data_IF_191227979623
#
_entry.id   IF_191227979623
#
_cell.length_a   1.000
_cell.length_b   1.000
_cell.length_c   1.000
_cell.angle_alpha   90.00
_cell.angle_beta   90.00
_cell.angle_gamma   90.00
#
_symmetry.space_group_name_H-M   'P 1'
#
loop_
_entity.id
_entity.type
_entity.pdbx_description
1 polymer ?
#
# COMPACT_ATOMS: atom_id res chain seq x y z
N UNK A 1 40.35 32.25 -28.00
CA UNK A 1 38.98 33.39 -27.88
C UNK A 1 37.75 33.90 -27.96
N UNK A 2 37.31 33.29 -28.21
CA UNK A 2 36.07 32.80 -26.37
C UNK A 2 35.60 31.08 -26.62
N UNK A 3 35.75 30.47 -25.74
CA UNK A 3 35.41 30.02 -25.02
C UNK A 3 33.47 30.79 -24.43
N UNK A 4 32.85 29.41 -24.24
CA UNK A 4 31.32 29.34 -23.44
C UNK A 4 30.42 30.31 -22.74
N UNK A 5 28.86 30.22 -23.11
CA UNK A 5 28.44 29.41 -22.08
C UNK A 5 26.81 28.90 -22.37
N UNK A 6 26.88 27.96 -22.01
CA UNK A 6 25.32 27.17 -22.03
C UNK A 6 24.67 27.89 -20.86
N UNK A 7 23.36 27.55 -21.24
CA UNK A 7 22.47 27.59 -20.49
C UNK A 7 21.55 26.62 -20.88
N UNK A 8 21.54 25.44 -20.12
CA UNK A 8 20.41 24.60 -20.12
C UNK A 8 19.65 24.74 -18.69
N UNK A 9 18.79 25.28 -18.32
CA UNK A 9 18.13 25.26 -17.02
C UNK A 9 17.57 23.54 -17.11
N UNK A 10 18.25 23.04 -16.71
CA UNK A 10 17.88 21.88 -16.24
C UNK A 10 17.04 22.14 -14.59
N UNK A 11 15.56 22.50 -15.02
CA UNK A 11 14.48 22.44 -14.05
C UNK A 11 14.61 21.06 -13.19
N UNK A 12 15.11 20.88 -12.16
CA UNK A 12 14.61 19.69 -11.22
C UNK A 12 13.57 19.25 -10.80
N UNK A 13 12.50 18.26 -11.90
CA UNK A 13 11.54 18.01 -11.13
C UNK A 13 12.14 17.07 -10.00
N UNK A 14 11.89 17.22 -8.57
CA UNK A 14 12.20 15.93 -7.97
C UNK A 14 10.83 15.01 -7.98
N UNK A 15 11.58 14.20 -8.98
CA UNK A 15 11.08 12.44 -9.20
C UNK A 15 10.75 12.17 -7.88
N UNK A 16 9.56 11.94 -7.48
CA UNK A 16 8.92 11.13 -6.44
C UNK A 16 9.27 10.48 -6.12
N UNK A 17 9.99 9.93 -5.20
CA UNK A 17 10.76 9.03 -5.20
C UNK A 17 9.85 7.35 -4.64
N UNK A 18 9.30 7.07 -5.81
CA UNK A 18 7.84 6.50 -5.80
C UNK A 18 8.65 5.41 -5.22
N UNK A 19 8.73 4.50 -3.45
CA UNK A 19 9.73 3.78 -3.21
C UNK A 19 8.76 2.37 -3.71
N UNK A 20 9.18 1.58 -4.90
CA UNK A 20 8.86 0.00 -5.52
C UNK A 20 8.44 -0.47 -4.00
N UNK A 21 7.29 -1.06 -3.96
CA UNK A 21 6.84 -1.54 -3.21
C UNK A 21 7.03 -3.31 -3.65
N UNK A 22 7.91 -3.76 -2.95
CA UNK A 22 8.49 -5.31 -2.88
C UNK A 22 7.55 -5.93 -1.93
N UNK A 23 8.10 -7.19 -2.25
CA UNK A 23 7.22 -8.21 -1.19
C UNK A 23 7.53 -8.26 0.02
N UNK A 24 8.73 -8.12 0.20
CA UNK A 24 9.51 -7.78 1.55
C UNK A 24 9.13 -6.92 2.53
N UNK A 25 8.41 -5.89 1.55
CA UNK A 25 7.70 -4.53 2.98
C UNK A 25 6.90 -5.16 2.68
N UNK A 26 6.01 -5.51 2.49
CA UNK A 26 4.59 -6.62 2.47
C UNK A 26 4.77 -7.74 3.38
N UNK A 27 5.55 -8.13 3.68
CA UNK A 27 5.43 -9.70 4.59
C UNK A 27 5.93 -8.66 6.10
N UNK A 28 7.34 -7.38 5.92
CA UNK A 28 7.23 -6.85 7.03
C UNK A 28 6.34 -6.02 7.67
N UNK A 29 5.24 -5.60 6.60
CA UNK A 29 4.18 -4.92 7.56
C UNK A 29 3.03 -6.21 8.13
N UNK A 30 2.72 -7.19 7.63
CA UNK A 30 2.32 -8.27 8.06
C UNK A 30 2.93 -9.23 9.22
N UNK A 31 4.01 -9.12 9.40
CA UNK A 31 5.10 -9.52 10.74
C UNK A 31 4.78 -8.24 11.69
N UNK A 32 4.72 -7.19 11.13
CA UNK A 32 4.50 -6.23 12.30
C UNK A 32 2.80 -6.23 12.65
N UNK A 33 2.23 -6.29 12.33
CA UNK A 33 0.38 -6.52 12.34
C UNK A 33 0.78 -7.87 13.41
N UNK A 34 1.46 -9.11 13.24
CA UNK A 34 1.20 -9.93 14.40
C UNK A 34 2.15 -9.68 16.27
N UNK A 35 3.38 -9.28 15.94
CA UNK A 35 4.00 -8.05 16.66
C UNK A 35 3.34 -7.38 17.74
N UNK A 36 2.07 -6.34 17.08
CA UNK A 36 1.14 -5.47 17.72
C UNK A 36 0.45 -6.29 18.18
N UNK A 37 -0.36 -7.38 17.89
CA UNK A 37 -1.13 -8.16 18.11
C UNK A 37 -0.87 -8.88 19.67
N UNK A 38 0.42 -9.50 19.31
CA UNK A 38 0.90 -9.90 20.66
C UNK A 38 0.86 -9.48 21.54
N UNK A 39 1.65 -8.31 21.42
CA UNK A 39 2.28 -6.78 22.45
C UNK A 39 0.45 -6.71 23.50
N UNK A 40 -0.38 -6.96 22.54
CA UNK A 40 -1.80 -6.20 23.09
C UNK A 40 -2.24 -7.66 23.71
N UNK A 41 -1.38 -8.97 23.76
CA UNK A 41 -2.09 -9.97 24.56
C UNK A 41 -2.84 -10.84 24.04
N UNK A 42 -3.07 -10.68 22.63
CA UNK A 42 -3.64 -11.52 21.59
C UNK A 42 -2.64 -12.81 21.75
N UNK A 43 -4.23 -14.04 21.33
CA UNK A 43 -3.40 -15.45 22.03
C UNK A 43 -2.63 -16.10 20.58
N UNK A 44 -2.05 -17.57 20.62
CA UNK A 44 -1.46 -17.40 19.28
C UNK A 44 -2.73 -18.10 18.32
N UNK A 45 -3.56 -18.58 18.76
CA UNK A 45 -4.83 -19.00 18.55
C UNK A 45 -5.66 -17.75 17.87
N UNK A 46 -5.93 -16.65 18.34
CA UNK A 46 -6.38 -15.53 17.78
C UNK A 46 -6.62 -15.37 15.90
N UNK A 47 -8.10 -15.35 16.06
CA UNK A 47 -8.09 -15.09 14.27
C UNK A 47 -7.01 -14.35 13.60
N UNK A 48 -6.87 -12.73 14.32
CA UNK A 48 -5.82 -12.18 13.58
C UNK A 48 -4.17 -12.94 13.40
N UNK A 49 -3.68 -13.44 14.48
CA UNK A 49 -2.64 -14.34 14.20
C UNK A 49 -2.72 -15.54 13.37
N UNK A 50 -4.14 -15.68 13.72
CA UNK A 50 -3.72 -17.18 12.29
C UNK A 50 -3.74 -16.79 10.84
N UNK A 51 -4.76 -15.80 10.61
CA UNK A 51 -4.71 -14.94 9.51
C UNK A 51 -3.65 -14.15 8.65
N UNK A 52 -2.99 -13.75 9.17
CA UNK A 52 -2.12 -13.20 9.40
C UNK A 52 -0.45 -13.97 9.05
N UNK A 53 -0.63 -15.20 9.85
CA UNK A 53 0.62 -16.39 10.19
C UNK A 53 0.32 -17.01 8.67
N UNK A 54 -1.32 -17.59 8.21
CA UNK A 54 -1.50 -17.64 6.32
C UNK A 54 -1.15 -16.94 5.62
N UNK A 55 -1.44 -15.81 5.70
CA UNK A 55 -0.93 -14.99 4.50
C UNK A 55 0.49 -14.65 4.42
N UNK A 56 1.16 -14.94 5.28
CA UNK A 56 2.89 -14.46 5.15
C UNK A 56 3.64 -15.88 4.88
N UNK A 57 2.73 -17.25 5.09
CA UNK A 57 3.12 -18.39 4.35
C UNK A 57 3.01 -18.35 3.32
N UNK A 58 1.37 -17.84 2.85
CA UNK A 58 1.13 -18.38 1.11
C UNK A 58 2.34 -17.33 0.51
N UNK A 59 2.43 -16.09 0.98
CA UNK A 59 3.65 -15.14 0.39
C UNK A 59 4.86 -15.88 0.33
N UNK A 60 5.33 -16.65 1.22
CA UNK A 60 6.71 -17.23 1.28
C UNK A 60 6.90 -18.48 0.46
N UNK A 61 5.29 -19.37 -0.06
CA UNK A 61 5.70 -20.45 -0.72
C UNK A 61 4.90 -19.84 -2.13
N UNK A 62 4.96 -18.56 -2.71
CA UNK A 62 4.97 -18.24 -4.23
C UNK A 62 6.15 -18.43 -4.70
N UNK A 63 5.88 -19.04 -6.03
CA UNK A 63 6.84 -19.32 -6.99
C UNK A 63 7.39 -18.16 -7.49
N UNK A 64 6.36 -16.92 -7.78
CA UNK A 64 7.01 -15.65 -8.34
C UNK A 64 6.03 -14.69 -7.09
N UNK A 65 6.79 -14.28 -6.01
CA UNK A 65 6.28 -13.23 -4.44
C UNK A 65 5.74 -11.75 -5.34
N UNK A 66 6.32 -11.20 -6.12
CA UNK A 66 6.44 -9.77 -6.85
C UNK A 66 4.99 -10.16 -7.30
N UNK A 67 4.70 -11.20 -8.52
CA UNK A 67 3.14 -10.89 -8.64
C UNK A 67 2.50 -11.55 -8.01
N UNK A 68 2.80 -12.54 -6.79
CA UNK A 68 1.83 -13.16 -5.66
C UNK A 68 1.20 -11.44 -5.01
N UNK A 69 2.00 -10.54 -4.63
CA UNK A 69 1.50 -9.43 -3.86
C UNK A 69 0.59 -8.85 -4.64
N UNK A 70 1.51 -8.26 -6.64
CA UNK A 70 0.03 -7.74 -7.17
C UNK A 70 -0.93 -7.95 -7.43
N UNK A 71 -1.37 -9.65 -7.75
CA UNK A 71 -2.80 -10.27 -7.99
C UNK A 71 -3.45 -9.47 -6.53
N UNK A 72 -2.83 -9.55 -5.29
CA UNK A 72 -3.24 -9.77 -3.82
C UNK A 72 -3.79 -8.59 -3.84
N UNK A 73 -2.61 -7.31 -3.91
CA UNK A 73 -3.24 -6.09 -4.42
C UNK A 73 -4.81 -5.57 -5.15
N UNK A 74 -4.62 -6.00 -6.00
CA UNK A 74 -5.65 -6.05 -7.24
C UNK A 74 -6.91 -6.45 -7.25
N UNK A 75 -7.16 -8.04 -6.03
CA UNK A 75 -7.78 -8.69 -5.41
C UNK A 75 -8.12 -7.56 -4.65
N UNK A 76 -7.92 -7.32 -3.34
CA UNK A 76 -8.06 -6.43 -2.26
C UNK A 76 -8.66 -5.57 -2.61
N UNK A 77 -8.22 -4.43 -3.85
CA UNK A 77 -8.05 -3.17 -4.36
C UNK A 77 -8.67 -2.98 -5.40
N UNK A 78 -9.76 -3.33 -5.93
CA UNK A 78 -10.29 -3.35 -7.37
C UNK A 78 -10.60 -2.07 -7.84
N UNK A 79 -11.12 -0.33 -6.97
CA UNK A 79 -10.64 0.62 -6.38
C UNK A 79 -10.87 1.26 -5.21
N UNK A 80 -10.78 2.57 -4.95
CA UNK A 80 -10.50 3.53 -3.88
C UNK A 80 -11.94 2.91 -2.88
N UNK A 81 -13.22 2.73 -3.34
CA UNK A 81 -14.19 2.50 -3.16
C UNK A 81 -13.80 1.61 -1.75
N UNK A 82 -13.56 0.26 -2.57
CA UNK A 82 -13.22 -1.20 -1.73
C UNK A 82 -12.24 -0.80 -0.64
N UNK A 83 -11.44 -0.13 -1.10
CA UNK A 83 -10.23 0.52 -0.02
C UNK A 83 -10.94 1.41 1.20
N UNK A 84 -11.82 2.35 1.08
CA UNK A 84 -12.30 3.06 1.96
C UNK A 84 -13.41 2.17 2.76
N UNK A 85 -13.68 1.58 2.19
CA UNK A 85 -15.00 0.52 3.12
C UNK A 85 -14.12 -0.26 3.86
N UNK A 86 -12.84 -1.03 3.44
CA UNK A 86 -11.99 -1.75 4.39
C UNK A 86 -11.22 -1.12 5.74
N UNK A 87 -10.89 -0.17 5.22
CA UNK A 87 -10.80 1.02 5.84
C UNK A 87 -11.37 1.48 7.25
N UNK A 88 -12.53 1.85 6.99
CA UNK A 88 -13.82 2.38 7.71
C UNK A 88 -13.88 0.86 8.63
N UNK A 89 -14.06 -0.26 8.19
CA UNK A 89 -14.21 -1.02 9.25
C UNK A 89 -12.73 -1.04 10.39
N UNK A 90 -11.58 -1.68 9.76
CA UNK A 90 -10.34 -1.64 10.89
C UNK A 90 -10.33 -0.07 11.43
N UNK A 91 -10.41 1.05 11.48
CA UNK A 91 -10.57 1.71 11.92
C UNK A 91 -11.76 1.46 13.46
N UNK A 92 -12.77 1.04 13.14
CA UNK A 92 -13.77 1.04 13.87
C UNK A 92 -13.51 -0.38 14.92
N UNK A 93 -12.65 -1.34 14.70
CA UNK A 93 -12.56 -3.01 15.06
C UNK A 93 -11.55 -2.24 15.84
N UNK A 94 -10.48 -1.35 15.92
CA UNK A 94 -8.74 -0.80 16.31
C UNK A 94 -9.01 0.10 17.18
N UNK A 95 -9.92 0.99 17.06
CA UNK A 95 -10.00 2.52 17.44
C UNK A 95 -9.39 2.41 18.81
N UNK A 96 -9.37 1.31 19.56
CA UNK A 96 -8.98 1.66 21.14
C UNK A 96 -7.39 0.88 21.00
N UNK A 97 -6.62 0.54 19.93
CA UNK A 97 -5.57 -0.10 19.69
C UNK A 97 -4.56 0.27 18.36
N UNK A 98 -4.10 1.85 19.05
CA UNK A 98 -3.96 2.81 18.01
C UNK A 98 -2.25 2.12 17.64
N UNK A 99 -1.37 1.48 18.03
CA UNK A 99 -0.20 0.37 17.32
C UNK A 99 -0.78 -0.45 16.22
N UNK A 100 -1.69 -1.09 16.57
CA UNK A 100 -1.81 -2.56 16.24
C UNK A 100 -2.86 -1.99 14.59
N UNK A 101 -3.83 -0.30 14.99
CA UNK A 101 -4.48 0.24 14.11
C UNK A 101 -3.40 0.54 13.07
N UNK A 102 -2.56 1.37 13.24
CA UNK A 102 -1.26 2.03 12.43
C UNK A 102 -0.78 1.06 11.66
N UNK A 103 -0.23 -0.04 12.34
CA UNK A 103 -0.02 -1.13 11.30
C UNK A 103 -0.47 -2.03 10.61
N UNK A 104 -2.26 -2.21 10.80
CA UNK A 104 -2.66 -2.23 9.57
C UNK A 104 -2.74 -1.34 8.66
N UNK A 105 -3.23 -0.21 9.01
CA UNK A 105 -3.35 0.64 7.83
C UNK A 105 -2.29 1.20 7.05
N UNK A 106 -0.97 0.98 7.70
CA UNK A 106 0.43 0.77 6.90
C UNK A 106 -0.09 -0.18 6.04
N UNK A 107 -0.01 -1.92 6.60
CA UNK A 107 -0.28 -2.68 5.12
C UNK A 107 -0.96 -2.31 3.91
N UNK A 108 -2.30 -2.09 4.63
CA UNK A 108 -3.20 -1.76 3.81
C UNK A 108 -2.79 -0.91 2.35
N UNK A 109 -2.49 0.22 3.10
CA UNK A 109 -1.93 1.59 2.39
C UNK A 109 -0.70 1.03 1.02
N UNK A 110 -0.28 0.24 1.86
CA UNK A 110 1.17 -0.26 0.40
C UNK A 110 0.05 -1.16 -0.44
N UNK A 111 -0.67 -2.31 -0.11
CA UNK A 111 -1.63 -2.52 -0.89
C UNK A 111 -2.41 -2.06 -2.29
N UNK A 112 -2.89 -0.95 -1.83
CA UNK A 112 -3.64 0.14 -2.07
C UNK A 112 -2.82 0.34 -3.22
N UNK A 113 -1.61 1.66 -2.82
CA UNK A 113 -0.79 1.84 -3.72
C UNK A 113 -0.05 0.58 -5.06
N UNK A 114 0.18 -0.49 -4.59
CA UNK A 114 0.56 -1.35 -5.67
C UNK A 114 -0.58 -1.73 -6.25
N UNK A 115 -2.23 -1.68 -5.77
CA UNK A 115 -3.31 -1.72 -6.81
C UNK A 115 -2.98 -1.20 -7.83
N UNK A 116 -3.03 0.33 -7.23
CA UNK A 116 -2.71 1.88 -8.59
C UNK A 116 -2.05 1.56 -9.65
N UNK A 117 -1.07 0.94 -9.34
CA UNK A 117 0.32 0.82 -9.99
C UNK A 117 0.34 -0.10 -11.44
N UNK A 118 -0.79 -1.10 -10.83
CA UNK A 118 -0.88 -2.20 -11.82
C UNK A 118 -2.00 -2.24 -12.42
N UNK A 119 -3.40 -2.34 -11.83
CA UNK A 119 -4.56 -1.77 -12.28
C UNK A 119 -4.62 -0.55 -13.15
N UNK A 120 -5.54 -0.98 -14.19
CA UNK A 120 -6.04 -0.09 -15.33
C UNK A 120 -7.08 0.95 -13.84
N UNK A 121 -6.78 2.22 -14.18
CA UNK A 121 -7.74 3.35 -13.22
C UNK A 121 -9.02 3.35 -13.87
N UNK A 122 -9.73 3.34 -12.74
CA UNK A 122 -11.40 3.24 -12.86
C UNK A 122 -12.04 4.56 -13.53
N UNK A 123 -13.12 4.59 -13.97
CA UNK A 123 -13.88 5.69 -15.02
C UNK A 123 -14.00 6.79 -14.15
N UNK A 124 -14.13 6.38 -12.69
CA UNK A 124 -14.20 7.56 -11.51
C UNK A 124 -13.12 8.14 -11.42
N UNK A 125 -11.68 7.20 -10.94
CA UNK A 125 -10.50 7.77 -11.16
C UNK A 125 -10.07 8.65 -12.45
N UNK A 126 -10.46 8.18 -13.53
CA UNK A 126 -10.05 9.27 -14.33
C UNK A 126 -11.17 10.42 -14.55
N UNK A 127 -12.29 10.25 -14.63
CA UNK A 127 -12.71 11.88 -14.12
C UNK A 127 -12.78 12.28 -12.89
N UNK A 128 -12.18 11.72 -11.59
CA UNK A 128 -11.43 12.44 -10.54
C UNK A 128 -9.85 13.40 -11.43
N UNK A 129 -8.95 12.99 -12.00
CA UNK A 129 -7.92 13.52 -12.51
C UNK A 129 -7.87 14.10 -13.85
N UNK A 130 -9.14 14.10 -14.49
CA UNK A 130 -9.60 15.16 -15.77
C UNK A 130 -9.89 16.25 -14.75
N UNK A 131 -10.39 16.18 -13.55
CA UNK A 131 -10.97 17.76 -12.94
C UNK A 131 -9.37 18.07 -12.52
N UNK A 132 -8.92 17.55 -11.70
CA UNK A 132 -8.04 18.07 -11.29
C UNK A 132 -6.97 18.56 -11.80
N UNK A 133 -6.71 17.86 -13.32
CA UNK A 133 -6.35 18.86 -14.60
C UNK A 133 -6.65 19.93 -15.29
N UNK A 134 -8.12 20.22 -15.01
CA UNK A 134 -8.93 21.13 -15.51
C UNK A 134 -8.82 22.81 -14.39
N UNK A 135 -8.68 22.18 -12.97
CA UNK A 135 -9.39 23.18 -11.75
C UNK A 135 -8.32 23.32 -11.33
N UNK A 136 -6.54 22.71 -11.42
CA UNK A 136 -5.62 23.26 -11.27
C UNK A 136 -5.33 24.90 -11.75
N UNK A 137 -5.90 25.94 -11.12
CA UNK A 137 -5.26 27.52 -10.72
C UNK A 137 -4.68 27.90 -10.22
#
# INVERSE_FOLDING_TARGET
MTDNRSSVINEQNPDVMTQDITWKMIESAQIKIMREAFNQRYKKDSQIIRDYATYIKNLRNAENKDEYIKYTAITLFPNEEAYNRRMARYRKWYQNKRELLVSVENLYNLYFSLSKEVRPMTETEIEEAIEEVLFDE
#
